data_IF_677216488867
#
_entry.id   IF_677216488867
#
_cell.length_a   1.000
_cell.length_b   1.000
_cell.length_c   1.000
_cell.angle_alpha   90.00
_cell.angle_beta   90.00
_cell.angle_gamma   90.00
#
_symmetry.space_group_name_H-M   'P 1'
#
loop_
_entity.id
_entity.type
_entity.pdbx_description
1 polymer ?
#
# COMPACT_ATOMS: atom_id res chain seq x y z
N UNK A 1 -3.38 37.28 -11.80
CA UNK A 1 -2.08 36.35 -11.26
C UNK A 1 -3.09 34.78 -11.00
N UNK A 2 -2.76 33.69 -11.66
CA UNK A 2 -3.59 32.82 -11.82
C UNK A 2 -2.71 31.79 -10.81
N UNK A 3 -3.09 31.82 -9.16
CA UNK A 3 -3.00 30.95 -8.11
C UNK A 3 -3.26 29.24 -8.65
N UNK A 4 -2.16 28.91 -9.36
CA UNK A 4 -2.61 27.77 -9.52
C UNK A 4 -1.60 26.81 -8.31
N UNK A 5 -2.43 26.53 -7.43
CA UNK A 5 -2.39 25.75 -6.25
C UNK A 5 -1.03 24.41 -6.72
N UNK A 6 0.03 24.34 -6.14
CA UNK A 6 1.00 23.31 -6.37
C UNK A 6 -0.03 22.16 -6.25
N UNK A 7 0.49 20.76 -7.14
CA UNK A 7 -0.21 19.65 -7.13
C UNK A 7 0.55 19.24 -5.45
N UNK A 8 -0.27 18.38 -4.65
CA UNK A 8 0.13 18.11 -3.67
C UNK A 8 1.11 17.10 -3.73
N UNK A 9 1.40 15.86 -5.07
CA UNK A 9 2.46 15.44 -5.49
C UNK A 9 3.18 15.99 -6.56
N UNK A 10 4.39 15.99 -6.64
CA UNK A 10 5.48 16.64 -7.92
C UNK A 10 6.27 15.29 -8.05
N UNK A 11 6.72 15.02 -9.55
CA UNK A 11 7.78 14.47 -10.03
C UNK A 11 8.02 14.81 -11.66
N UNK A 12 8.70 15.45 -11.82
CA UNK A 12 9.07 15.95 -13.08
C UNK A 12 9.99 14.68 -14.12
N UNK A 13 10.55 13.56 -13.20
CA UNK A 13 11.12 12.32 -13.80
C UNK A 13 11.10 11.08 -12.98
N UNK A 14 10.85 10.23 -13.49
CA UNK A 14 11.09 8.95 -12.43
C UNK A 14 12.66 8.41 -11.72
N UNK A 15 13.58 9.21 -12.10
CA UNK A 15 14.93 9.91 -11.49
C UNK A 15 14.72 10.66 -10.87
N UNK A 16 13.81 11.75 -10.10
CA UNK A 16 13.77 12.56 -9.86
C UNK A 16 12.81 12.44 -8.66
N UNK A 17 13.74 12.97 -7.17
CA UNK A 17 13.14 12.61 -5.76
C UNK A 17 11.12 12.94 -5.83
N UNK A 18 10.37 12.24 -5.63
CA UNK A 18 9.14 12.56 -5.43
C UNK A 18 8.81 13.61 -4.41
N UNK A 19 7.98 14.35 -4.81
CA UNK A 19 7.93 15.50 -3.83
C UNK A 19 6.21 15.58 -3.10
N UNK A 20 6.41 16.28 -1.95
CA UNK A 20 4.81 15.81 -1.33
C UNK A 20 5.00 17.27 -0.91
N UNK A 21 3.92 17.98 -1.09
CA UNK A 21 3.76 19.69 -1.32
C UNK A 21 2.58 19.81 0.07
N UNK A 22 2.79 20.84 0.64
CA UNK A 22 1.71 21.26 1.78
C UNK A 22 0.21 20.90 0.87
N UNK A 23 -0.43 20.49 1.18
CA UNK A 23 -1.87 20.35 0.89
C UNK A 23 -2.88 20.40 2.52
N UNK A 24 -3.85 21.49 2.28
CA UNK A 24 -4.74 21.88 3.70
C UNK A 24 -5.81 20.47 3.33
N UNK A 25 -5.84 19.55 2.23
CA UNK A 25 -6.71 18.50 2.50
C UNK A 25 -6.74 17.38 2.94
N UNK A 26 -7.21 16.68 4.13
CA UNK A 26 -6.86 15.44 4.30
C UNK A 26 -6.40 14.60 3.06
N UNK A 27 -5.04 13.34 3.55
CA UNK A 27 -5.23 12.27 2.84
C UNK A 27 -6.24 11.33 2.60
N UNK A 28 -6.02 10.99 1.13
CA UNK A 28 -6.35 9.70 0.63
C UNK A 28 -5.54 8.75 0.96
N UNK A 29 -6.28 6.94 0.38
CA UNK A 29 -5.55 6.08 0.04
C UNK A 29 -5.39 6.27 -1.44
N UNK A 30 -5.68 7.01 -2.69
CA UNK A 30 -5.65 7.27 -3.70
C UNK A 30 -4.34 8.03 -3.48
N UNK A 31 -3.53 8.87 -2.69
CA UNK A 31 -2.81 9.76 -2.65
C UNK A 31 -1.91 8.87 -2.68
N UNK A 32 -1.63 8.19 -1.31
CA UNK A 32 -0.95 7.19 -1.39
C UNK A 32 -0.03 5.73 -1.98
N UNK A 33 -1.08 5.76 -2.75
CA UNK A 33 -0.68 5.10 -4.22
C UNK A 33 -0.26 5.39 -5.41
N UNK A 34 -0.44 6.53 -5.60
CA UNK A 34 -0.17 7.69 -6.40
C UNK A 34 1.77 7.92 -5.79
N UNK A 35 1.67 8.42 -4.44
CA UNK A 35 3.21 8.19 -4.19
C UNK A 35 4.02 7.28 -4.19
N UNK A 36 3.39 5.99 -4.05
CA UNK A 36 4.03 4.69 -3.59
C UNK A 36 4.79 4.49 -4.98
N UNK A 37 3.91 4.66 -5.90
CA UNK A 37 3.98 4.55 -7.01
C UNK A 37 5.24 5.92 -8.20
N UNK A 38 5.79 6.63 -7.67
CA UNK A 38 6.26 7.59 -7.52
C UNK A 38 7.98 7.61 -6.62
N UNK A 39 7.69 7.04 -5.74
CA UNK A 39 8.52 6.30 -4.81
C UNK A 39 9.16 4.92 -5.36
N UNK A 40 8.88 4.29 -5.86
CA UNK A 40 9.16 3.24 -6.34
C UNK A 40 9.69 3.44 -7.98
N UNK A 41 9.34 3.84 -8.58
CA UNK A 41 9.89 4.63 -10.00
C UNK A 41 11.04 5.13 -9.31
N UNK A 42 11.07 6.07 -8.46
CA UNK A 42 12.49 6.71 -7.85
C UNK A 42 13.65 5.75 -7.53
N UNK A 43 13.57 4.97 -6.85
CA UNK A 43 14.42 4.12 -6.37
C UNK A 43 14.87 3.09 -7.35
N UNK A 44 13.94 2.47 -8.52
CA UNK A 44 14.34 2.08 -9.57
C UNK A 44 14.72 2.31 -10.50
N UNK A 45 14.46 3.84 -10.83
CA UNK A 45 15.32 4.74 -11.78
C UNK A 45 16.47 4.91 -11.63
N UNK A 46 17.24 5.65 -10.37
CA UNK A 46 18.33 6.41 -9.74
C UNK A 46 18.85 4.98 -10.05
N UNK A 47 19.05 3.74 -9.20
CA UNK A 47 19.62 2.56 -9.21
C UNK A 47 20.54 2.97 -8.43
N UNK A 48 21.40 2.40 -7.60
CA UNK A 48 22.82 2.54 -6.66
C UNK A 48 22.13 3.16 -5.20
N UNK A 49 21.12 3.23 -5.29
CA UNK A 49 20.57 3.54 -3.41
C UNK A 49 20.40 2.11 -2.60
N UNK A 50 21.86 2.42 -1.41
CA UNK A 50 21.18 1.19 -0.67
C UNK A 50 20.36 1.25 0.09
N UNK A 51 19.77 -0.27 0.15
CA UNK A 51 17.87 -0.73 0.58
C UNK A 51 18.03 0.29 1.73
N UNK A 52 19.08 0.62 2.62
CA UNK A 52 18.72 1.00 4.19
C UNK A 52 18.70 2.67 3.97
N UNK A 53 18.66 3.24 2.89
CA UNK A 53 18.78 4.53 2.60
C UNK A 53 17.32 4.94 1.85
N UNK A 54 17.15 3.98 1.21
CA UNK A 54 16.08 4.24 0.20
C UNK A 54 14.39 5.26 1.00
N UNK A 55 14.38 4.60 2.38
CA UNK A 55 13.44 5.71 3.19
C UNK A 55 14.45 7.42 3.11
N UNK A 56 15.23 7.22 3.32
CA UNK A 56 15.54 8.21 3.58
C UNK A 56 15.94 9.49 2.55
N UNK A 57 16.25 8.60 1.40
CA UNK A 57 16.08 9.52 0.19
C UNK A 57 15.36 10.15 -0.22
N UNK A 58 14.02 9.19 -0.09
CA UNK A 58 12.41 9.94 -0.28
C UNK A 58 12.01 11.17 0.88
N UNK A 59 13.19 10.72 1.66
CA UNK A 59 12.56 12.48 2.72
C UNK A 59 12.98 13.74 1.92
N UNK A 60 13.90 13.70 1.30
CA UNK A 60 14.70 14.52 0.22
C UNK A 60 13.37 15.78 -0.58
N UNK A 61 12.34 14.78 -0.78
CA UNK A 61 10.90 15.16 -1.17
C UNK A 61 9.66 15.49 -0.24
N UNK A 62 9.92 15.48 1.30
CA UNK A 62 9.00 16.11 2.12
C UNK A 62 8.95 18.12 2.39
N UNK A 63 7.73 18.60 1.60
CA UNK A 63 7.83 19.42 2.10
C UNK A 63 6.71 19.74 2.79
N UNK A 64 5.59 19.02 2.81
CA UNK A 64 4.40 19.06 3.47
C UNK A 64 4.80 19.10 4.74
N UNK A 65 4.66 19.60 5.78
CA UNK A 65 4.85 19.92 7.40
C UNK A 65 4.52 18.80 8.17
N UNK A 66 3.00 18.47 7.91
CA UNK A 66 2.59 17.22 8.47
C UNK A 66 3.62 16.14 8.58
N UNK A 67 3.93 15.67 6.94
CA UNK A 67 4.59 14.60 6.75
C UNK A 67 5.77 14.61 7.43
N UNK A 68 6.86 16.23 7.15
CA UNK A 68 7.62 16.56 7.92
C UNK A 68 8.41 15.92 9.19
N UNK A 69 7.23 16.72 9.66
CA UNK A 69 7.35 16.65 11.07
C UNK A 69 7.57 15.30 12.00
N UNK A 70 6.27 14.67 11.54
CA UNK A 70 5.92 13.25 11.70
C UNK A 70 7.01 12.28 11.40
N UNK A 71 8.05 12.49 10.13
CA UNK A 71 9.28 11.37 10.00
C UNK A 71 10.23 12.22 10.71
N UNK A 72 10.47 12.88 11.02
CA UNK A 72 11.56 14.03 11.89
C UNK A 72 11.28 13.32 13.30
N UNK A 73 10.19 12.89 14.11
CA UNK A 73 9.95 12.55 15.23
C UNK A 73 10.50 10.94 15.89
N UNK A 74 10.22 10.11 14.24
CA UNK A 74 10.60 8.89 14.91
C UNK A 74 11.68 8.36 13.17
N UNK A 75 12.86 8.93 12.62
CA UNK A 75 13.23 9.06 11.35
C UNK A 75 14.23 7.83 11.69
N UNK A 76 15.01 7.71 12.71
CA UNK A 76 15.51 6.21 12.95
C UNK A 76 14.73 5.14 12.43
N UNK A 77 13.97 4.99 13.47
CA UNK A 77 13.14 3.77 12.89
C UNK A 77 12.24 4.11 11.42
N UNK A 78 12.07 4.86 11.17
CA UNK A 78 10.67 4.76 9.77
C UNK A 78 12.41 4.73 8.57
N UNK A 79 13.95 5.47 8.84
CA UNK A 79 14.76 4.80 8.21
C UNK A 79 15.02 3.25 8.09
N UNK A 80 14.80 2.71 9.03
CA UNK A 80 14.87 1.37 8.99
C UNK A 80 14.50 0.23 8.55
N UNK A 81 13.30 0.76 7.90
CA UNK A 81 11.81 0.15 7.30
C UNK A 81 11.98 -0.26 5.78
N UNK A 82 12.04 -1.55 4.92
CA UNK A 82 11.65 -1.31 3.69
C UNK A 82 10.66 -0.33 2.88
N UNK A 83 10.79 -0.02 1.88
CA UNK A 83 9.48 1.12 1.39
C UNK A 83 8.52 0.75 1.23
N UNK A 84 7.93 -0.44 1.50
CA UNK A 84 6.32 -1.41 1.67
C UNK A 84 6.07 -0.72 3.14
N UNK A 85 6.73 -1.16 4.64
CA UNK A 85 6.40 -0.56 5.30
C UNK A 85 6.75 0.91 6.01
N UNK A 86 7.28 1.14 5.19
CA UNK A 86 7.18 2.70 5.31
C UNK A 86 5.98 3.16 4.76
N UNK A 87 5.76 2.60 3.96
CA UNK A 87 4.60 3.55 2.96
C UNK A 87 3.09 2.92 3.89
N UNK A 88 3.09 2.05 4.47
CA UNK A 88 1.99 1.23 5.47
C UNK A 88 2.40 1.81 6.71
N UNK A 89 3.13 2.50 7.53
CA UNK A 89 3.30 3.27 8.42
C UNK A 89 3.21 4.79 7.89
N UNK A 90 3.05 5.15 6.97
CA UNK A 90 2.06 6.73 6.11
C UNK A 90 1.05 6.41 6.47
N UNK A 91 0.34 5.46 5.97
CA UNK A 91 -0.92 4.84 5.75
C UNK A 91 -1.39 5.38 7.06
N UNK A 92 -1.21 4.40 7.90
CA UNK A 92 -1.51 4.57 9.14
C UNK A 92 -1.47 5.63 9.90
N UNK A 93 -0.36 6.40 9.68
CA UNK A 93 -0.74 7.59 10.11
C UNK A 93 -1.44 8.65 9.81
N UNK A 94 -1.77 9.35 8.31
CA UNK A 94 -2.27 10.07 7.86
C UNK A 94 -3.94 9.62 6.99
N UNK A 95 -4.12 8.39 7.24
CA UNK A 95 -5.53 7.63 6.93
C UNK A 95 -6.46 7.26 7.68
N UNK A 96 -7.81 8.13 7.84
CA UNK A 96 -8.77 7.42 8.40
C UNK A 96 -8.70 6.45 9.32
N UNK A 97 -9.08 6.03 10.65
CA UNK A 97 -9.41 5.20 10.97
C UNK A 97 -10.33 3.95 10.35
N UNK A 98 -10.25 2.61 10.39
CA UNK A 98 -11.15 1.56 9.39
C UNK A 98 -11.47 1.92 8.00
N UNK A 99 -10.72 2.97 7.17
CA UNK A 99 -10.58 3.51 6.18
C UNK A 99 -10.85 2.18 4.93
N UNK A 100 -9.71 1.12 5.09
CA UNK A 100 -9.80 -0.09 4.28
C UNK A 100 -11.08 -1.20 4.40
N UNK A 101 -11.43 -1.01 5.97
CA UNK A 101 -12.86 -1.78 6.14
C UNK A 101 -13.73 -0.93 5.51
N UNK A 102 -13.88 0.28 5.36
CA UNK A 102 -15.30 0.95 4.70
C UNK A 102 -14.79 1.08 3.45
N UNK A 103 -13.96 0.91 3.01
CA UNK A 103 -13.99 0.62 1.10
C UNK A 103 -13.95 -0.89 0.87
N UNK A 104 -13.54 -1.48 1.42
CA UNK A 104 -13.96 -3.53 1.33
C UNK A 104 -15.14 -3.64 1.51
N UNK A 105 -16.28 -2.52 2.20
CA UNK A 105 -17.90 -3.36 2.73
C UNK A 105 -18.52 -2.13 1.51
N UNK A 106 -17.57 -1.27 0.70
CA UNK A 106 -18.14 -0.43 -0.70
C UNK A 106 -18.04 -1.37 -1.70
N UNK A 107 -16.70 -2.35 -2.35
CA UNK A 107 -16.68 -2.61 -3.05
C UNK A 107 -17.98 -3.91 -2.73
N UNK A 108 -17.56 -4.74 -1.37
CA UNK A 108 -18.89 -5.97 -1.58
C UNK A 108 -19.99 -5.44 -1.49
N UNK A 109 -20.44 -4.44 -1.28
CA UNK A 109 -21.73 -3.49 -1.70
C UNK A 109 -22.05 -3.43 -3.20
N UNK A 110 -21.00 -3.47 -3.65
CA UNK A 110 -21.32 -2.54 -5.26
C UNK A 110 -21.89 -3.79 -6.12
N UNK A 111 -22.98 -3.18 -6.97
CA UNK A 111 -23.18 -4.30 -7.79
C UNK A 111 -23.80 -3.41 -8.97
N UNK A 112 -23.59 -3.52 -10.52
CA UNK A 112 -23.43 -3.24 -11.80
C UNK A 112 -25.02 -2.61 -11.74
N UNK A 113 -24.94 -1.02 -11.91
CA UNK A 113 -26.15 -0.07 -12.62
C UNK A 113 -26.84 -0.66 -13.32
N UNK A 114 -28.02 -0.59 -13.63
CA UNK A 114 -28.74 -0.53 -15.11
C UNK A 114 -28.11 -0.18 -16.13
N UNK A 115 -27.64 1.00 -16.20
CA UNK A 115 -27.11 1.60 -17.32
C UNK A 115 -25.65 2.12 -17.14
N UNK A 116 -24.96 1.01 -16.42
CA UNK A 116 -23.45 1.06 -16.57
C UNK A 116 -22.70 0.11 -17.31
N UNK A 117 -22.15 -0.02 -17.47
CA UNK A 117 -21.00 -0.78 -18.37
C UNK A 117 -20.41 -1.68 -17.86
N UNK A 118 -20.35 -2.94 -17.99
CA UNK A 118 -19.82 -4.35 -16.81
C UNK A 118 -18.86 -3.45 -16.67
N UNK A 119 -18.04 -3.26 -17.88
CA UNK A 119 -16.39 -2.86 -17.90
C UNK A 119 -16.38 -1.68 -16.89
N UNK A 120 -16.72 0.14 -16.99
CA UNK A 120 -16.41 0.22 -16.13
C UNK A 120 -16.43 0.38 -14.19
N UNK A 121 -18.08 -0.26 -14.47
CA UNK A 121 -18.42 -1.20 -12.88
C UNK A 121 -16.83 -1.55 -12.46
N UNK A 122 -16.41 -2.83 -13.35
CA UNK A 122 -15.32 -4.05 -12.38
C UNK A 122 -13.54 -2.57 -12.86
N UNK A 123 -13.73 -2.09 -13.60
CA UNK A 123 -12.54 -1.10 -13.51
C UNK A 123 -12.61 -0.47 -12.17
N UNK A 124 -13.83 0.25 -12.00
CA UNK A 124 -13.87 0.99 -10.54
C UNK A 124 -13.32 0.01 -9.68
N UNK A 125 -14.28 -1.17 -9.30
CA UNK A 125 -13.67 -2.02 -7.85
C UNK A 125 -12.67 -2.70 -8.01
N UNK A 126 -11.83 -2.93 -9.14
CA UNK A 126 -10.55 -3.45 -9.08
C UNK A 126 -9.50 -1.69 -8.60
N UNK A 127 -9.78 -1.28 -8.98
CA UNK A 127 -9.47 0.23 -8.82
C UNK A 127 -9.16 0.36 -7.51
N UNK A 128 -10.17 0.10 -6.49
CA UNK A 128 -10.75 0.08 -5.60
C UNK A 128 -9.86 -0.45 -4.48
N UNK A 129 -9.92 -2.15 -5.06
CA UNK A 129 -9.80 -3.38 -4.53
C UNK A 129 -7.82 -2.89 -4.60
N UNK A 130 -7.10 -1.76 -5.25
CA UNK A 130 -5.78 -1.69 -5.35
C UNK A 130 -5.62 -0.97 -4.54
N UNK A 131 -6.21 -0.10 -4.04
CA UNK A 131 -6.24 0.75 -2.67
C UNK A 131 -6.12 -0.22 -1.71
N UNK A 132 -6.68 -1.18 -1.52
CA UNK A 132 -6.33 -2.19 -0.42
C UNK A 132 -5.06 -2.77 -0.33
N UNK A 133 -4.37 -2.58 -1.32
CA UNK A 133 -3.21 -3.79 -1.33
C UNK A 133 -2.21 -3.53 0.49
N UNK A 134 -1.42 -4.23 0.61
CA UNK A 134 -0.88 -4.19 1.48
C UNK A 134 -1.73 -4.48 3.01
N UNK A 135 -3.02 -4.06 2.56
CA UNK A 135 -4.21 -4.78 4.24
C UNK A 135 -4.61 -5.74 3.62
N UNK A 136 -5.30 -6.55 5.33
CA UNK A 136 -5.80 -7.59 5.40
C UNK A 136 -7.28 -7.62 4.72
N UNK A 137 -7.46 -6.68 4.07
CA UNK A 137 -9.00 -6.50 3.39
C UNK A 137 -8.74 -6.61 1.86
N UNK A 138 -7.68 -6.33 0.99
CA UNK A 138 -7.45 -6.75 0.01
C UNK A 138 -8.35 -8.26 -0.72
N UNK A 139 -9.13 -7.75 -1.61
CA UNK A 139 -9.93 -8.71 -1.73
C UNK A 139 -8.67 -10.02 -3.08
N UNK A 140 -8.81 -11.05 -2.98
CA UNK A 140 -7.85 -12.13 -3.93
C UNK A 140 -9.06 -12.05 -5.66
N UNK A 141 -8.19 -12.17 -6.25
CA UNK A 141 -8.98 -12.68 -7.69
C UNK A 141 -10.15 -13.54 -7.81
N UNK A 142 -9.63 -14.39 -6.79
CA UNK A 142 -11.21 -15.25 -6.68
C UNK A 142 -12.17 -14.51 -6.17
N UNK A 143 -11.91 -14.05 -4.77
CA UNK A 143 -12.51 -13.39 -4.45
C UNK A 143 -13.68 -12.36 -5.33
N UNK A 144 -12.75 -11.41 -5.82
CA UNK A 144 -13.33 -10.52 -6.75
C UNK A 144 -14.25 -11.30 -8.15
N UNK A 145 -13.65 -12.67 -8.08
CA UNK A 145 -14.37 -13.02 -9.45
C UNK A 145 -15.96 -13.53 -9.09
N UNK A 146 -15.69 -14.16 -8.24
CA UNK A 146 -17.00 -14.65 -7.45
C UNK A 146 -17.98 -13.29 -6.78
N UNK A 147 -17.46 -12.50 -6.42
CA UNK A 147 -18.04 -11.31 -6.46
C UNK A 147 -18.58 -10.46 -8.00
N UNK A 148 -18.26 -10.38 -8.70
CA UNK A 148 -18.75 -10.38 -10.63
C UNK A 148 -19.76 -11.18 -10.60
N UNK A 149 -19.20 -12.47 -10.50
CA UNK A 149 -20.66 -13.51 -11.22
C UNK A 149 -21.72 -13.33 -10.02
N UNK A 150 -21.83 -13.11 -8.75
CA UNK A 150 -22.79 -12.83 -8.68
C UNK A 150 -23.59 -11.24 -8.26
N UNK A 151 -23.10 -10.37 -9.00
CA UNK A 151 -23.61 -9.22 -8.80
C UNK A 151 -23.53 -8.32 -10.05
N UNK A 152 -23.51 -9.14 -11.21
CA UNK A 152 -23.14 -8.53 -12.39
C UNK A 152 -24.95 -9.01 -12.64
N UNK A 153 -25.28 -8.04 -13.60
CA UNK A 153 -26.71 -7.74 -14.19
C UNK A 153 -27.26 -9.12 -14.88
N UNK A 154 -28.66 -9.43 -14.53
CA UNK A 154 -29.21 -10.77 -14.79
C UNK A 154 -28.99 -11.21 -16.76
N UNK A 155 -28.81 -9.83 -17.16
CA UNK A 155 -28.84 -9.99 -18.63
C UNK A 155 -27.74 -10.50 -19.14
N UNK A 156 -26.94 -10.33 -18.21
CA UNK A 156 -25.22 -11.17 -18.87
C UNK A 156 -24.86 -12.21 -17.57
N UNK A 157 -25.19 -12.60 -16.58
CA UNK A 157 -25.32 -13.41 -15.76
C UNK A 157 -26.19 -14.56 -16.40
N UNK A 158 -26.33 -14.56 -17.16
CA UNK A 158 -27.66 -15.90 -17.97
C UNK A 158 -27.06 -16.78 -18.32
N UNK A 159 -26.36 -17.63 -17.08
CA UNK A 159 -25.88 -19.16 -17.32
C UNK A 159 -26.15 -19.85 -18.33
N UNK A 160 -27.26 -19.80 -18.59
CA UNK A 160 -27.97 -20.77 -19.73
C UNK A 160 -27.68 -20.28 -21.53
N UNK A 161 -27.40 -19.00 -21.55
CA UNK A 161 -26.86 -18.55 -22.47
C UNK A 161 -25.25 -18.31 -23.11
N UNK A 162 -24.46 -18.45 -21.53
CA UNK A 162 -23.02 -18.54 -22.04
C UNK A 162 -22.13 -19.49 -20.93
N UNK A 163 -22.27 -20.67 -21.21
CA UNK A 163 -21.98 -21.75 -20.06
C UNK A 163 -20.43 -21.52 -19.93
N UNK A 164 -20.39 -21.13 -20.86
CA UNK A 164 -18.67 -21.05 -20.97
C UNK A 164 -17.99 -19.92 -19.86
N UNK A 165 -18.49 -18.60 -19.92
CA UNK A 165 -18.64 -18.12 -18.89
C UNK A 165 -18.89 -18.43 -17.03
N UNK A 166 -19.42 -19.54 -17.14
CA UNK A 166 -19.99 -19.66 -15.87
C UNK A 166 -18.92 -20.52 -15.50
N UNK A 167 -17.95 -21.46 -16.17
CA UNK A 167 -16.89 -21.95 -15.77
C UNK A 167 -15.87 -21.74 -15.87
N UNK A 168 -15.41 -20.28 -16.44
CA UNK A 168 -14.22 -19.61 -16.34
C UNK A 168 -13.53 -19.42 -14.49
N UNK A 169 -12.77 -19.46 -14.42
CA UNK A 169 -12.05 -19.51 -12.89
C UNK A 169 -10.86 -18.44 -12.74
N UNK A 170 -10.28 -18.06 -14.26
CA UNK A 170 -9.68 -16.99 -14.38
C UNK A 170 -10.06 -15.34 -14.44
N UNK A 171 -9.71 -14.63 -13.54
CA UNK A 171 -10.64 -13.31 -13.41
C UNK A 171 -10.85 -12.75 -14.76
N UNK A 172 -9.23 -12.72 -15.47
CA UNK A 172 -8.91 -11.83 -16.66
C UNK A 172 -9.68 -12.36 -17.86
N UNK A 173 -9.71 -14.01 -17.66
CA UNK A 173 -10.21 -14.13 -18.69
C UNK A 173 -12.01 -13.90 -18.99
N UNK A 174 -12.51 -14.22 -17.24
CA UNK A 174 -14.12 -13.83 -17.41
C UNK A 174 -14.37 -12.46 -17.74
N UNK A 175 -13.77 -11.69 -17.12
CA UNK A 175 -13.79 -10.36 -17.74
C UNK A 175 -13.54 -9.84 -19.24
N UNK A 176 -12.65 -10.28 -19.84
CA UNK A 176 -12.72 -10.56 -21.26
C UNK A 176 -13.94 -11.38 -21.64
N UNK A 177 -14.33 -12.40 -21.57
CA UNK A 177 -15.93 -12.85 -22.43
C UNK A 177 -17.13 -12.08 -21.58
N UNK A 178 -16.70 -11.55 -20.69
CA UNK A 178 -18.40 -10.73 -20.36
C UNK A 178 -17.98 -9.47 -21.06
N UNK A 179 -17.25 -8.41 -21.75
CA UNK A 179 -16.62 -7.75 -22.43
C UNK A 179 -17.69 -7.88 -23.70
N UNK A 180 -16.98 -8.96 -23.81
CA UNK A 180 -17.40 -9.25 -25.41
C UNK A 180 -19.36 -10.10 -25.60
N UNK A 181 -19.32 -10.16 -24.84
CA UNK A 181 -21.13 -10.75 -24.35
C UNK A 181 -21.44 -8.95 -24.74
N UNK A 182 -21.03 -8.25 -23.82
CA UNK A 182 -21.85 -6.90 -23.46
C UNK A 182 -21.87 -6.17 -25.16
N UNK A 183 -20.73 -6.01 -25.74
CA UNK A 183 -20.62 -5.43 -26.61
C UNK A 183 -21.67 -6.28 -27.88
N UNK A 184 -21.65 -7.90 -27.77
CA UNK A 184 -22.44 -8.07 -29.02
C UNK A 184 -23.95 -7.87 -28.43
N UNK A 185 -24.56 -7.35 -27.29
CA UNK A 185 -25.86 -7.20 -26.94
C UNK A 185 -25.98 -5.76 -27.41
N UNK A 186 -25.10 -4.68 -27.29
CA UNK A 186 -25.57 -3.44 -28.13
C UNK A 186 -25.77 -3.18 -29.47
N UNK A 187 -25.10 -4.03 -30.46
CA UNK A 187 -25.29 -4.54 -31.70
C UNK A 187 -26.89 -5.11 -32.09
N UNK A 188 -27.41 -5.87 -31.78
CA UNK A 188 -28.45 -6.72 -31.58
C UNK A 188 -29.52 -5.44 -31.36
N UNK A 189 -29.41 -4.80 -30.45
CA UNK A 189 -30.54 -3.94 -30.02
C UNK A 189 -31.13 -2.94 -30.98
N UNK A 190 -30.61 -2.47 -32.48
CA UNK A 190 -31.26 -1.76 -33.27
C UNK A 190 -31.27 -2.03 -34.04
N UNK A 191 -31.61 -3.69 -34.60
CA UNK A 191 -32.47 -4.30 -35.45
C UNK A 191 -33.71 -5.15 -35.14
N UNK A 192 -34.78 -4.50 -35.50
CA UNK A 192 -35.59 -5.31 -35.55
C UNK A 192 -35.95 -6.08 -37.17
N UNK A 193 -35.32 -7.31 -37.32
CA UNK A 193 -35.28 -7.66 -38.89
C UNK A 193 -34.97 -9.63 -38.53
N UNK A 194 -35.92 -10.21 -38.22
CA UNK A 194 -36.31 -11.38 -38.84
C UNK A 194 -34.90 -12.62 -38.86
N UNK A 195 -34.83 -14.05 -38.22
CA UNK A 195 -34.39 -14.99 -38.75
C UNK A 195 -32.82 -14.49 -39.64
N UNK A 196 -32.19 -15.81 -38.46
CA UNK A 196 -31.23 -17.02 -38.76
C UNK A 196 -30.04 -17.25 -38.21
N UNK A 197 -30.01 -18.96 -37.71
CA UNK A 197 -28.87 -19.03 -36.84
C UNK A 197 -27.45 -18.94 -37.62
N UNK A 198 -26.49 -18.81 -36.83
CA UNK A 198 -24.95 -18.80 -36.93
C UNK A 198 -24.36 -19.21 -35.79
N UNK A 199 -23.88 -19.98 -35.59
CA UNK A 199 -22.43 -20.53 -34.69
C UNK A 199 -21.69 -19.82 -34.75
N UNK A 200 -21.27 -19.67 -33.25
CA UNK A 200 -19.85 -18.69 -32.81
C UNK A 200 -18.49 -19.25 -33.45
N UNK A 201 -17.77 -18.40 -34.05
CA UNK A 201 -16.69 -18.41 -34.68
C UNK A 201 -15.79 -18.69 -33.41
N UNK A 202 -15.14 -19.67 -32.73
CA UNK A 202 -13.45 -19.23 -32.89
C UNK A 202 -12.70 -18.92 -33.55
N UNK A 203 -12.07 -17.95 -31.96
CA UNK A 203 -10.99 -17.14 -32.62
C UNK A 203 -9.75 -17.44 -31.70
N UNK A 204 -9.03 -18.84 -32.58
CA UNK A 204 -7.79 -18.73 -31.82
C UNK A 204 -6.75 -17.75 -31.80
N UNK A 205 -6.00 -17.33 -30.96
CA UNK A 205 -4.67 -16.24 -30.82
C UNK A 205 -3.77 -16.58 -31.79
N UNK A 206 -3.34 -16.12 -32.89
CA UNK A 206 -1.94 -16.46 -33.53
C UNK A 206 -1.17 -15.29 -33.49
N UNK A 207 0.16 -15.77 -32.13
CA UNK A 207 1.52 -15.39 -32.03
C UNK A 207 2.27 -14.60 -32.65
N UNK A 208 2.49 -13.15 -32.19
CA UNK A 208 2.70 -11.91 -32.94
C UNK A 208 4.76 -11.82 -32.79
N UNK A 209 5.18 -13.28 -33.78
CA UNK A 209 6.51 -12.74 -34.18
C UNK A 209 6.93 -12.33 -35.63
N UNK A 210 7.65 -11.66 -35.41
CA UNK A 210 8.36 -11.10 -37.16
C UNK A 210 7.50 -10.74 -37.76
N UNK A 211 7.31 -8.97 -38.22
CA UNK A 211 8.07 -8.66 -39.48
C UNK A 211 7.75 -6.81 -38.83
N UNK A 212 9.13 -6.36 -38.69
CA UNK A 212 9.62 -5.32 -39.42
C UNK A 212 10.44 -4.78 -40.62
N UNK A 213 9.65 -4.01 -41.31
CA UNK A 213 10.41 -3.41 -42.48
C UNK A 213 9.91 -2.00 -43.43
N UNK A 214 10.11 -1.14 -42.46
CA UNK A 214 11.31 0.05 -43.63
C UNK A 214 9.71 0.16 -44.43
N UNK A 215 9.84 1.78 -44.68
CA UNK A 215 10.73 2.93 -44.99
C UNK A 215 9.85 4.37 -45.75
N UNK A 216 10.62 5.31 -44.50
CA UNK A 216 10.80 6.62 -45.59
C UNK A 216 11.97 7.26 -45.42
N UNK A 217 12.73 7.39 -45.98
CA UNK A 217 14.13 8.49 -46.30
C UNK A 217 12.50 9.86 -46.32
N UNK A 218 13.46 11.24 -46.34
CA UNK A 218 14.71 11.93 -46.45
C UNK A 218 14.13 13.20 -46.46
N UNK A 219 14.66 14.32 -45.23
CA UNK A 219 15.32 15.40 -45.51
C UNK A 219 14.63 16.39 -46.47
N UNK A 220 14.70 17.73 -45.45
CA UNK A 220 16.24 19.23 -45.45
C UNK A 220 15.35 19.85 -44.46
N UNK A 221 16.54 20.69 -44.20
CA UNK A 221 16.37 22.18 -43.97
C UNK A 221 16.60 22.75 -42.43
N UNK A 222 17.60 23.51 -42.18
CA UNK A 222 17.95 24.34 -41.32
C UNK A 222 18.29 25.52 -42.12
N UNK A 223 19.15 26.97 -41.36
CA UNK A 223 19.07 27.35 -40.37
C UNK A 223 18.72 28.78 -40.31
N UNK A 224 18.53 29.57 -39.61
CA UNK A 224 18.59 31.38 -39.22
C UNK A 224 18.73 31.73 -37.98
N UNK A 225 20.45 32.23 -37.29
CA UNK A 225 20.84 33.17 -37.13
C UNK A 225 19.79 33.89 -35.91
N UNK A 226 20.27 34.10 -34.30
CA UNK A 226 21.02 34.99 -34.03
C UNK A 226 20.39 36.30 -33.39
N UNK A 227 20.23 36.37 -31.69
CA UNK A 227 20.89 37.33 -31.37
C UNK A 227 20.26 37.47 -29.84
N UNK A 228 21.06 37.78 -28.90
CA UNK A 228 21.69 38.74 -28.00
C UNK A 228 20.95 39.54 -27.49
N UNK A 229 20.72 39.81 -26.14
CA UNK A 229 21.20 40.56 -25.21
C UNK A 229 20.92 40.55 -23.96
N UNK A 230 21.69 40.42 -22.81
CA UNK A 230 21.74 40.99 -21.54
C UNK A 230 22.50 42.70 -21.91
N UNK A 231 22.29 43.23 -20.75
CA UNK A 231 22.59 43.18 -19.11
C UNK A 231 22.37 44.31 -18.29
N UNK A 232 22.28 44.86 -17.35
CA UNK A 232 22.82 45.06 -15.77
C UNK A 232 21.85 45.77 -15.21
N UNK A 233 22.04 46.53 -13.73
CA UNK A 233 21.65 45.77 -12.74
C UNK A 233 21.32 46.96 -12.07
N UNK A 234 21.45 46.88 -10.79
CA UNK A 234 21.63 47.65 -9.24
C UNK A 234 19.91 48.61 -9.27
N UNK A 235 18.97 47.99 -7.71
CA UNK A 235 20.29 48.58 -6.15
C UNK A 235 19.72 47.93 -5.38
N UNK A 236 20.38 48.08 -3.91
CA UNK A 236 20.40 47.71 -3.09
C UNK A 236 19.79 49.14 -2.42
N UNK A 237 18.60 48.33 -1.05
CA UNK A 237 19.01 49.03 0.45
C UNK A 237 18.22 47.93 1.47
N UNK A 238 19.22 48.51 2.55
CA UNK A 238 19.22 47.66 4.23
C UNK A 238 18.36 48.62 4.84
N UNK A 239 18.56 48.52 6.18
CA UNK A 239 17.98 48.94 7.01
C UNK A 239 16.56 48.78 8.27
N UNK A 240 16.55 47.74 8.78
CA UNK A 240 16.55 47.70 9.96
C UNK A 240 15.70 49.12 10.99
N UNK A 241 15.08 49.36 12.54
CA UNK A 241 15.00 48.15 13.64
C UNK A 241 13.98 48.16 14.08
N UNK A 242 13.47 47.44 15.04
CA UNK A 242 12.79 47.71 16.36
C UNK A 242 13.15 46.98 17.22
N UNK A 243 13.15 47.76 18.58
CA UNK A 243 13.46 46.98 19.85
C UNK A 243 12.57 46.63 20.84
N UNK A 244 13.56 45.82 22.16
CA UNK A 244 12.85 45.07 22.95
C UNK A 244 12.69 46.11 24.17
N UNK A 245 11.74 45.46 25.00
CA UNK A 245 11.62 45.43 26.65
C UNK A 245 10.02 45.66 27.28
N UNK A 246 10.18 44.67 28.65
CA UNK A 246 9.72 43.80 29.05
C UNK A 246 8.92 43.60 30.78
N UNK A 247 8.33 42.23 30.53
CA UNK A 247 8.63 42.05 32.15
C UNK A 247 6.76 41.94 32.40
N UNK A 248 6.59 40.51 33.24
CA UNK A 248 5.44 39.65 33.71
C UNK A 248 5.07 40.41 35.00
N UNK A 249 4.91 39.21 36.16
CA UNK A 249 3.55 37.69 35.96
C UNK A 249 2.39 38.18 36.36
N UNK A 250 1.63 36.91 36.14
CA UNK A 250 0.95 36.09 37.29
C UNK A 250 -0.11 35.27 37.11
N UNK A 251 -0.13 34.15 37.02
CA UNK A 251 -1.59 32.63 37.24
C UNK A 251 -1.16 31.66 36.71
N UNK A 252 -1.40 30.69 37.59
CA UNK A 252 -1.00 29.07 37.00
C UNK A 252 -2.14 28.18 36.11
N UNK A 253 -1.49 27.86 34.90
CA UNK A 253 -2.25 26.75 33.77
C UNK A 253 -1.57 25.58 34.02
N UNK A 254 -1.95 24.47 34.64
CA UNK A 254 -1.72 23.35 34.48
C UNK A 254 -1.11 22.90 33.00
N UNK A 255 -0.08 22.56 32.93
CA UNK A 255 0.91 22.13 31.62
C UNK A 255 0.51 20.28 31.77
N UNK A 256 -0.64 19.95 31.01
CA UNK A 256 -0.22 18.54 30.64
C UNK A 256 -0.17 18.89 29.08
N UNK A 257 1.08 18.68 29.30
CA UNK A 257 2.02 18.05 28.01
C UNK A 257 1.46 17.30 27.06
N UNK A 258 0.94 17.31 25.65
CA UNK A 258 0.67 16.02 24.86
C UNK A 258 1.31 14.95 24.71
N UNK A 259 2.50 15.17 25.18
CA UNK A 259 3.58 13.89 25.50
C UNK A 259 3.52 12.18 25.77
N UNK A 260 1.99 12.35 26.46
CA UNK A 260 1.38 10.96 27.00
C UNK A 260 0.73 10.49 26.04
N UNK A 261 -0.29 10.98 24.91
CA UNK A 261 -1.40 10.40 24.48
C UNK A 261 -1.15 10.14 23.21
N UNK A 262 0.20 9.96 23.18
CA UNK A 262 0.76 9.84 21.81
C UNK A 262 1.37 8.33 21.98
N UNK A 263 2.26 8.50 23.33
CA UNK A 263 2.85 6.95 23.70
C UNK A 263 1.83 5.66 23.66
N UNK A 264 0.78 6.18 24.38
CA UNK A 264 -0.24 5.11 24.55
C UNK A 264 -1.15 4.92 23.16
N UNK A 265 -0.98 5.65 22.60
CA UNK A 265 -1.61 5.64 21.06
C UNK A 265 -0.41 5.05 20.23
N UNK A 266 0.12 4.53 20.45
CA UNK A 266 1.17 3.53 19.80
C UNK A 266 1.13 1.89 20.30
N UNK A 267 0.72 2.07 21.93
CA UNK A 267 0.30 0.55 21.97
C UNK A 267 -1.16 -0.22 21.98
N UNK A 268 -2.15 1.01 21.34
CA UNK A 268 -3.84 0.43 21.10
C UNK A 268 -3.82 -0.01 19.80
N UNK A 269 -2.66 -0.54 18.94
CA UNK A 269 -3.44 -1.01 17.46
C UNK A 269 -2.19 -1.92 16.96
N UNK A 270 -1.45 -2.53 18.00
CA UNK A 270 -0.74 -3.59 17.57
C UNK A 270 -1.35 -4.61 18.52
N UNK A 271 -2.61 -5.66 17.12
CA UNK A 271 -3.04 -6.56 17.56
C UNK A 271 -1.60 -7.56 17.82
N UNK A 272 -0.76 -7.19 18.38
CA UNK A 272 0.46 -8.01 18.82
C UNK A 272 0.09 -9.24 19.51
N UNK A 273 0.52 -10.16 18.85
CA UNK A 273 0.79 -11.62 19.54
C UNK A 273 0.46 -11.54 21.68
N UNK A 274 -0.22 -11.82 21.84
CA UNK A 274 0.01 -11.65 23.32
C UNK A 274 1.23 -11.95 24.01
N UNK A 275 1.91 -10.66 24.56
CA UNK A 275 3.46 -11.46 25.38
C UNK A 275 3.92 -12.88 25.80
N UNK A 276 5.01 -12.96 26.03
CA UNK A 276 4.68 -14.93 26.86
C UNK A 276 4.91 -13.89 27.94
N UNK A 277 4.35 -14.92 28.49
CA UNK A 277 4.38 -15.15 29.90
C UNK A 277 6.07 -15.68 30.90
N UNK A 278 5.99 -15.27 31.71
CA UNK A 278 7.73 -15.97 32.44
C UNK A 278 7.56 -17.33 32.45
N UNK A 279 6.98 -17.83 32.61
CA UNK A 279 6.67 -19.03 32.24
C UNK A 279 7.02 -19.97 30.91
N UNK A 280 5.97 -19.25 30.04
CA UNK A 280 6.09 -19.70 28.71
C UNK A 280 7.39 -19.22 28.01
N UNK A 281 8.47 -18.79 28.86
CA UNK A 281 9.46 -17.84 28.26
C UNK A 281 10.86 -18.67 28.50
N UNK A 282 10.52 -19.34 29.68
CA UNK A 282 11.43 -20.45 30.57
C UNK A 282 11.41 -21.81 29.76
N UNK A 283 9.96 -21.82 29.68
CA UNK A 283 9.40 -23.41 28.88
C UNK A 283 10.56 -23.16 27.95
N UNK A 284 10.16 -21.63 26.81
CA UNK A 284 10.66 -22.17 25.36
C UNK A 284 12.27 -22.04 25.34
N UNK A 285 13.08 -21.50 26.95
CA UNK A 285 14.46 -21.32 26.40
C UNK A 285 14.80 -22.85 26.69
N UNK A 286 14.06 -23.83 27.73
CA UNK A 286 14.21 -24.92 28.18
C UNK A 286 13.56 -26.23 26.49
N UNK A 287 13.29 -25.59 25.80
CA UNK A 287 12.53 -26.57 24.66
C UNK A 287 13.15 -25.97 23.45
N UNK A 288 14.32 -25.13 23.69
CA UNK A 288 15.31 -24.72 22.62
C UNK A 288 14.12 -23.58 21.26
N UNK A 289 13.52 -23.17 21.78
CA UNK A 289 12.49 -22.49 20.98
C UNK A 289 12.84 -21.32 20.62
N UNK A 290 12.20 -20.63 19.32
CA UNK A 290 12.35 -19.13 18.94
C UNK A 290 11.55 -18.22 19.12
N UNK A 291 11.82 -17.54 19.71
CA UNK A 291 10.67 -16.15 20.70
C UNK A 291 10.34 -15.80 19.69
N UNK A 292 10.48 -15.45 18.26
CA UNK A 292 10.14 -14.73 16.98
C UNK A 292 9.31 -15.68 16.52
N UNK A 293 9.60 -16.83 15.93
CA UNK A 293 8.60 -17.44 15.58
C UNK A 293 7.25 -18.37 16.21
N UNK A 294 7.53 -18.28 17.41
CA UNK A 294 7.28 -18.92 18.65
C UNK A 294 6.85 -20.64 18.30
N UNK A 295 7.88 -21.13 17.97
CA UNK A 295 8.22 -22.35 17.81
C UNK A 295 9.42 -23.11 18.62
N UNK A 296 8.75 -24.48 19.24
CA UNK A 296 9.94 -25.06 20.04
C UNK A 296 10.58 -26.40 19.14
N UNK A 297 12.11 -26.70 19.74
CA UNK A 297 13.21 -27.50 18.81
C UNK A 297 12.98 -26.97 17.33
N UNK A 298 13.38 -25.45 17.30
CA UNK A 298 13.79 -25.48 16.07
C UNK A 298 15.32 -24.71 16.31
N UNK A 299 16.11 -25.14 15.34
CA UNK A 299 17.81 -24.36 15.26
C UNK A 299 17.82 -22.65 14.59
N UNK A 300 16.97 -22.33 15.07
CA UNK A 300 17.15 -20.64 14.79
C UNK A 300 17.19 -19.44 16.20
N UNK A 301 17.41 -18.62 16.45
CA UNK A 301 17.52 -17.79 17.07
C UNK A 301 16.63 -16.45 16.69
N UNK A 302 15.86 -15.38 17.13
CA UNK A 302 14.97 -14.66 16.60
C UNK A 302 15.82 -13.55 15.62
N UNK A 303 16.79 -13.56 15.63
CA UNK A 303 17.77 -12.92 14.73
C UNK A 303 18.03 -13.33 13.78
N UNK A 304 17.75 -14.77 13.44
CA UNK A 304 18.16 -15.57 12.00
C UNK A 304 16.66 -16.41 12.00
N UNK A 305 15.70 -16.02 12.26
CA UNK A 305 14.58 -16.30 12.02
C UNK A 305 13.97 -15.96 10.70
N UNK A 306 13.77 -17.39 9.73
CA UNK A 306 13.34 -16.99 8.67
C UNK A 306 11.61 -17.11 8.46
N UNK A 307 11.07 -17.99 9.74
CA UNK A 307 10.00 -18.35 9.77
C UNK A 307 8.62 -16.92 10.04
N UNK A 308 9.44 -15.90 10.84
CA UNK A 308 8.75 -14.62 10.68
C UNK A 308 8.32 -14.97 11.82
N UNK A 309 6.77 -13.62 12.67
CA UNK A 309 6.39 -13.63 13.40
C UNK A 309 4.83 -14.73 13.17
N UNK A 310 4.25 -15.58 14.05
CA UNK A 310 3.22 -16.28 13.55
C UNK A 310 2.05 -15.23 13.67
N UNK A 311 1.37 -15.79 12.72
CA UNK A 311 -0.08 -15.03 12.06
C UNK A 311 -1.06 -14.61 13.78
N UNK A 312 -1.08 -13.02 14.67
CA UNK A 312 -2.11 -12.92 15.21
C UNK A 312 -3.44 -13.33 15.56
N UNK A 313 -3.98 -13.91 14.66
CA UNK A 313 -5.05 -14.29 13.98
C UNK A 313 -5.83 -15.78 14.37
N UNK A 314 -4.20 -16.46 14.12
CA UNK A 314 -4.40 -17.58 13.90
C UNK A 314 -3.48 -17.99 15.24
N UNK A 315 -3.25 -17.46 16.49
CA UNK A 315 -2.15 -17.98 16.66
C UNK A 315 -3.06 -18.19 17.91
N UNK A 316 -2.62 -19.43 18.69
CA UNK A 316 -3.21 -19.81 20.01
C UNK A 316 -2.13 -20.40 21.32
N UNK A 317 -1.10 -20.33 21.10
CA UNK A 317 -0.27 -20.84 21.83
C UNK A 317 1.16 -21.29 20.99
N UNK A 318 1.95 -21.40 22.19
CA UNK A 318 3.27 -22.08 21.47
C UNK A 318 3.31 -23.35 20.84
N UNK A 319 4.07 -23.39 19.46
CA UNK A 319 3.95 -24.21 18.24
C UNK A 319 5.41 -24.89 18.70
N UNK A 320 4.93 -26.71 17.87
CA UNK A 320 5.71 -27.27 17.62
C UNK A 320 6.75 -26.68 16.08
N UNK A 321 7.78 -27.71 15.76
CA UNK A 321 8.60 -27.34 14.68
C UNK A 321 7.45 -27.49 13.42
N UNK A 322 5.99 -28.78 13.68
CA UNK A 322 5.50 -28.33 11.84
C UNK A 322 4.34 -27.46 12.33
N UNK A 323 4.27 -26.44 13.44
CA UNK A 323 3.17 -25.35 13.19
C UNK A 323 1.63 -25.98 14.14
N UNK A 324 2.07 -26.67 14.98
CA UNK A 324 0.80 -27.68 15.74
C UNK A 324 1.07 -27.44 16.82
N UNK A 325 -0.06 -26.91 17.23
CA UNK A 325 0.12 -26.24 18.90
C UNK A 325 0.57 -27.34 20.11
N UNK A 326 2.08 -27.20 20.37
CA UNK A 326 2.46 -27.55 21.67
C UNK A 326 1.42 -27.56 23.21
N UNK A 327 1.00 -29.32 23.16
CA UNK A 327 -0.47 -29.24 23.78
C UNK A 327 0.24 -29.02 25.53
N UNK A 328 1.40 -29.53 25.87
CA UNK A 328 2.49 -29.37 26.48
C UNK A 328 3.10 -27.96 27.21
N UNK A 329 2.52 -27.05 26.44
CA UNK A 329 3.18 -25.46 26.31
C UNK A 329 2.04 -24.96 27.99
N UNK A 330 2.85 -24.17 28.37
CA UNK A 330 1.84 -23.41 29.68
C UNK A 330 1.09 -22.04 29.03
N UNK A 331 -0.12 -22.49 29.41
CA UNK A 331 -1.44 -21.71 29.24
C UNK A 331 -1.00 -20.33 29.36
N UNK A 332 -1.89 -19.06 28.46
CA UNK A 332 -1.05 -18.01 28.62
C UNK A 332 -3.11 -17.67 29.76
N UNK A 333 -2.14 -16.85 30.64
CA UNK A 333 -2.94 -16.67 31.85
C UNK A 333 -3.20 -15.06 31.58
N UNK A 334 -4.29 -14.45 31.67
CA UNK A 334 -4.45 -13.12 31.30
C UNK A 334 -4.36 -12.34 33.05
N UNK A 335 -4.44 -12.49 33.61
CA UNK A 335 -3.91 -12.35 34.90
C UNK A 335 -2.44 -11.79 35.32
N UNK A 336 -1.36 -13.10 34.75
CA UNK A 336 -0.07 -13.10 35.36
C UNK A 336 0.80 -11.56 35.34
N UNK A 337 1.55 -11.13 35.95
CA UNK A 337 2.47 -9.91 35.94
C UNK A 337 3.31 -9.88 34.42
N UNK A 338 2.76 -8.92 33.69
CA UNK A 338 3.56 -8.46 32.33
C UNK A 338 5.03 -8.01 33.03
N UNK A 339 5.94 -8.90 32.31
CA UNK A 339 7.33 -8.27 32.90
C UNK A 339 7.86 -7.55 31.17
N UNK A 340 8.80 -6.72 31.54
CA UNK A 340 9.11 -6.31 30.14
C UNK A 340 9.92 -6.73 29.16
N UNK A 341 9.59 -7.11 27.72
CA UNK A 341 10.62 -7.89 27.26
C UNK A 341 12.13 -6.63 27.02
N UNK A 342 13.04 -7.99 27.80
CA UNK A 342 13.98 -8.16 27.75
C UNK A 342 14.97 -8.22 27.03
N UNK A 343 15.82 -7.87 26.52
CA UNK A 343 17.07 -7.34 25.51
C UNK A 343 17.99 -8.83 25.05
N UNK A 344 17.99 -9.21 26.52
CA UNK A 344 18.55 -10.44 26.88
C UNK A 344 17.93 -11.72 26.11
N UNK A 345 16.50 -11.54 25.39
CA UNK A 345 16.05 -13.18 24.75
C UNK A 345 16.54 -12.71 23.34
N UNK A 346 17.18 -11.71 22.94
CA UNK A 346 17.78 -11.59 21.46
C UNK A 346 18.70 -12.38 21.46
N UNK A 347 19.94 -12.68 22.49
CA UNK A 347 21.17 -13.22 22.28
C UNK A 347 21.15 -14.57 22.98
N UNK A 348 20.00 -15.46 23.11
CA UNK A 348 20.00 -17.04 23.84
C UNK A 348 20.62 -17.57 22.81
N UNK A 349 21.86 -18.22 22.55
CA UNK A 349 22.28 -19.37 22.01
C UNK A 349 22.13 -20.34 22.47
N UNK A 350 21.80 -21.36 21.16
CA UNK A 350 21.75 -22.29 21.89
C UNK A 350 23.06 -23.10 22.07
N UNK A 351 23.34 -24.23 23.50
CA UNK A 351 23.79 -24.69 23.56
C UNK A 351 24.98 -25.61 22.59
N UNK A 352 25.90 -25.47 22.37
CA UNK A 352 27.19 -26.36 21.40
C UNK A 352 26.98 -27.81 21.68
N UNK A 353 26.69 -28.53 20.54
CA UNK A 353 26.11 -29.95 20.97
C UNK A 353 27.53 -30.55 20.59
#
# INVERSE_FOLDING_TARGET
>A
MSNTSPSRFEQASGCLVPIINPCPEPFTPTDFTHYEYMARSYIENVGNIDLRKHVHALSEGFRDPLIKDWFMADMHHLCSLNVTNFLLAMRMAFLPRSWDRKLRDEIRSSYQGEDESVTAWMSRLRQNNTLLRHTHFHLSNDDLLEHFKSHIKKSLSAHRRYPEAAKEDDLMQWILMIKGIEESQDVDGGSDSDATQCSPVIFKPTDPRLKRKRSSSSEDDAPYKRSTMSPRPSTSASVATAPLTPISPSAPFATHSPRTLFYERAHAYYIGLPSLTGEQRDWMKQKKGCFRCRRIWVFHTASHCSIGQPDPETYRGIMEQDGTIASDAPKHCPDSPQLPYNDEDRHWSPPEN
#
